data_IF_443201117578
#
_entry.id   IF_443201117578
#
_cell.length_a   1.000
_cell.length_b   1.000
_cell.length_c   1.000
_cell.angle_alpha   90.00
_cell.angle_beta   90.00
_cell.angle_gamma   90.00
#
_symmetry.space_group_name_H-M   'P 1'
#
loop_
_entity.id
_entity.type
_entity.pdbx_description
1 polymer ?
#
# COMPACT_ATOMS: atom_id res chain seq x y z
N UNK A 1 -33.73 -15.23 0.11
CA UNK A 1 -32.78 -15.74 0.58
C UNK A 1 -31.45 -15.65 -0.33
N UNK A 2 -30.50 -14.74 -0.31
CA UNK A 2 -29.51 -14.82 -1.71
C UNK A 2 -28.24 -15.69 -1.09
N UNK A 3 -28.29 -16.66 -1.91
CA UNK A 3 -27.75 -18.01 -2.20
C UNK A 3 -25.98 -17.79 -2.25
N UNK A 4 -25.54 -16.88 -0.80
CA UNK A 4 -23.84 -16.49 -0.81
C UNK A 4 -23.35 -17.48 -1.11
N UNK A 5 -22.64 -17.57 -2.06
CA UNK A 5 -21.56 -18.16 -3.32
C UNK A 5 -20.04 -18.70 -1.83
N UNK A 6 -19.92 -19.80 -1.38
CA UNK A 6 -19.22 -20.19 -0.79
C UNK A 6 -17.76 -20.20 -1.27
N UNK A 7 -16.62 -19.16 -0.67
CA UNK A 7 -15.37 -18.61 -1.28
C UNK A 7 -14.59 -20.31 -1.23
N UNK A 8 -14.07 -20.09 -2.40
CA UNK A 8 -12.99 -21.51 -2.59
C UNK A 8 -11.60 -21.52 -2.55
N UNK A 9 -10.81 -21.56 -1.98
CA UNK A 9 -9.41 -21.14 -2.17
C UNK A 9 -9.48 -21.54 -3.64
N UNK A 10 -8.19 -20.98 -4.17
CA UNK A 10 -8.03 -20.87 -5.50
C UNK A 10 -6.03 -20.52 -6.32
N UNK A 11 -5.37 -20.83 -6.65
CA UNK A 11 -4.59 -20.72 -7.29
C UNK A 11 -4.81 -19.31 -8.34
N UNK A 12 -4.25 -18.33 -8.82
CA UNK A 12 -4.48 -17.50 -9.87
C UNK A 12 -4.98 -17.64 -10.86
N UNK A 13 -6.10 -17.74 -11.28
CA UNK A 13 -6.00 -18.50 -12.92
C UNK A 13 -5.49 -17.77 -13.61
N UNK A 14 -5.04 -16.94 -13.58
CA UNK A 14 -4.44 -15.79 -14.90
C UNK A 14 -3.15 -15.88 -14.65
N UNK A 15 -2.55 -15.22 -13.43
CA UNK A 15 -1.12 -15.90 -13.98
C UNK A 15 -0.17 -16.69 -12.49
N UNK A 16 -1.30 -17.64 -12.32
CA UNK A 16 -0.26 -18.53 -11.17
C UNK A 16 0.72 -18.33 -9.95
N UNK A 17 0.44 -16.97 -10.08
CA UNK A 17 1.70 -16.46 -9.15
C UNK A 17 0.98 -16.51 -7.47
N UNK A 18 -0.35 -16.05 -7.47
CA UNK A 18 -0.94 -15.46 -5.79
C UNK A 18 -1.53 -17.07 -5.83
N UNK A 19 -1.90 -17.33 -4.50
CA UNK A 19 -2.75 -18.79 -4.29
C UNK A 19 -3.99 -17.60 -3.14
N UNK A 20 -5.37 -17.34 -3.63
CA UNK A 20 -5.90 -17.01 -2.58
C UNK A 20 -6.86 -18.26 -1.72
N UNK A 21 -6.82 -17.48 -0.75
CA UNK A 21 -7.51 -17.91 0.78
C UNK A 21 -8.10 -17.33 1.71
N UNK A 22 -8.83 -17.88 2.83
CA UNK A 22 -9.45 -17.40 3.54
C UNK A 22 -8.74 -16.56 4.65
N UNK A 23 -7.60 -16.79 5.27
CA UNK A 23 -7.08 -16.71 5.90
C UNK A 23 -5.82 -15.54 5.60
N UNK A 24 -6.21 -14.79 4.04
CA UNK A 24 -4.74 -14.04 3.30
C UNK A 24 -5.12 -12.26 4.01
N UNK A 25 -6.42 -12.30 4.86
CA UNK A 25 -6.58 -10.99 5.18
C UNK A 25 -7.61 -11.18 6.39
N UNK A 26 -7.52 -10.93 7.67
CA UNK A 26 -8.09 -11.18 9.00
C UNK A 26 -9.24 -9.91 8.79
N UNK A 27 -8.96 -9.15 8.36
CA UNK A 27 -9.78 -7.57 7.89
C UNK A 27 -10.93 -7.40 6.91
N UNK A 28 -10.35 -8.24 6.43
CA UNK A 28 -11.30 -8.26 5.27
C UNK A 28 -12.76 -8.77 5.48
N UNK A 29 -13.99 -8.33 5.76
CA UNK A 29 -15.65 -9.37 6.06
C UNK A 29 -16.26 -9.45 4.42
N UNK A 30 -15.62 -9.07 3.67
CA UNK A 30 -16.19 -9.11 2.12
C UNK A 30 -15.20 -9.63 1.38
N UNK A 31 -14.84 -10.96 1.09
CA UNK A 31 -13.50 -11.20 0.38
C UNK A 31 -13.78 -10.63 -1.37
N UNK A 32 -15.10 -10.01 -1.56
CA UNK A 32 -15.66 -8.82 -2.83
C UNK A 32 -14.19 -8.52 -3.60
N UNK A 33 -13.17 -8.04 -2.45
CA UNK A 33 -12.10 -6.89 -3.17
C UNK A 33 -10.98 -7.60 -3.32
N UNK A 34 -10.47 -8.57 -3.19
CA UNK A 34 -9.47 -9.34 -3.14
C UNK A 34 -8.93 -9.97 -4.51
N UNK A 35 -7.53 -9.18 -5.17
CA UNK A 35 -7.37 -8.94 -6.54
C UNK A 35 -5.86 -9.50 -6.39
N UNK A 36 -5.48 -10.16 -7.40
CA UNK A 36 -3.82 -10.90 -7.27
C UNK A 36 -3.00 -9.61 -7.68
N UNK A 37 -1.87 -9.12 -6.81
CA UNK A 37 -1.19 -8.02 -6.83
C UNK A 37 -0.28 -7.99 -7.98
N UNK A 38 -0.13 -9.62 -8.80
CA UNK A 38 1.00 -9.57 -9.84
C UNK A 38 0.39 -9.27 -11.22
N UNK A 39 -0.75 -9.40 -11.44
CA UNK A 39 -1.99 -9.52 -12.77
C UNK A 39 -2.89 -9.27 -12.91
N UNK A 40 -3.36 -8.47 -11.70
CA UNK A 40 -4.60 -7.75 -11.20
C UNK A 40 -5.89 -8.36 -11.10
N UNK A 41 -6.05 -9.47 -11.49
CA UNK A 41 -7.23 -10.69 -11.59
C UNK A 41 -7.89 -10.38 -10.23
N UNK A 42 -9.24 -10.11 -9.96
CA UNK A 42 -10.00 -9.76 -8.96
C UNK A 42 -11.20 -11.33 -8.97
N UNK A 43 -10.73 -11.98 -7.51
CA UNK A 43 -10.63 -13.53 -7.45
C UNK A 43 -12.46 -13.30 -7.68
N UNK A 44 -12.96 -14.20 -8.43
CA UNK A 44 -14.29 -14.58 -9.29
C UNK A 44 -14.44 -16.11 -9.68
N UNK A 45 -15.11 -16.78 -8.68
CA UNK A 45 -15.53 -18.03 -8.29
C UNK A 45 -16.40 -18.49 -9.72
N UNK A 46 -16.99 -17.60 -10.25
CA UNK A 46 -17.88 -18.00 -11.81
C UNK A 46 -17.17 -17.71 -12.78
N UNK A 47 -16.35 -16.70 -13.00
CA UNK A 47 -15.58 -16.55 -14.07
C UNK A 47 -14.58 -17.45 -14.49
N UNK A 48 -14.35 -18.11 -12.80
CA UNK A 48 -13.23 -19.47 -13.15
C UNK A 48 -13.80 -20.52 -13.40
N UNK A 49 -15.04 -21.08 -13.11
CA UNK A 49 -15.79 -22.35 -13.46
C UNK A 49 -16.36 -22.29 -15.23
N UNK A 50 -16.58 -20.84 -15.29
CA UNK A 50 -16.98 -20.44 -16.45
C UNK A 50 -16.63 -19.32 -17.44
N UNK A 51 -15.49 -19.51 -18.10
CA UNK A 51 -13.83 -18.61 -18.37
C UNK A 51 -14.20 -17.93 -19.70
N UNK A 52 -15.52 -18.09 -20.05
CA UNK A 52 -15.84 -17.29 -21.25
C UNK A 52 -17.13 -16.02 -20.32
N UNK A 53 -17.62 -16.43 -19.43
CA UNK A 53 -18.27 -15.53 -18.68
C UNK A 53 -17.72 -13.82 -18.58
N UNK A 54 -18.42 -13.05 -18.61
CA UNK A 54 -18.25 -11.22 -18.79
C UNK A 54 -18.90 -11.04 -17.51
N UNK A 55 -18.44 -9.64 -17.26
CA UNK A 55 -18.91 -9.29 -16.27
C UNK A 55 -19.43 -9.66 -14.89
N UNK A 56 -18.72 -10.13 -14.31
CA UNK A 56 -18.29 -11.12 -13.25
C UNK A 56 -18.22 -9.22 -11.98
N UNK A 57 -16.86 -10.30 -11.49
CA UNK A 57 -16.18 -9.44 -10.57
C UNK A 57 -14.59 -8.55 -11.30
N UNK A 58 -14.75 -8.92 -12.63
CA UNK A 58 -13.98 -9.09 -13.50
C UNK A 58 -14.86 -8.40 -14.64
N UNK A 59 -14.02 -7.19 -15.59
CA UNK A 59 -15.33 -6.81 -17.04
C UNK A 59 -15.42 -7.80 -17.75
N UNK A 60 -13.69 -8.46 -18.08
CA UNK A 60 -13.55 -9.42 -18.96
C UNK A 60 -13.82 -10.94 -18.18
N UNK A 61 -13.89 -11.75 -19.55
CA UNK A 61 -14.00 -13.20 -19.42
C UNK A 61 -12.38 -13.49 -19.04
N UNK A 62 -11.97 -14.76 -18.26
CA UNK A 62 -10.94 -15.22 -17.81
C UNK A 62 -10.12 -15.36 -18.99
N UNK A 63 -10.52 -15.83 -19.86
CA UNK A 63 -10.16 -16.12 -21.36
C UNK A 63 -9.23 -14.89 -22.07
N UNK A 64 -10.39 -13.72 -21.88
CA UNK A 64 -9.78 -12.70 -22.55
C UNK A 64 -8.58 -11.76 -21.64
N UNK A 65 -8.72 -12.24 -20.53
CA UNK A 65 -7.91 -11.08 -19.07
C UNK A 65 -6.62 -12.14 -19.26
N UNK A 66 -6.68 -13.20 -19.10
CA UNK A 66 -5.37 -14.03 -19.97
C UNK A 66 -4.95 -13.65 -21.19
N UNK A 67 -4.95 -13.25 -22.09
CA UNK A 67 -4.91 -13.14 -23.32
C UNK A 67 -4.50 -11.49 -23.27
N UNK A 68 -4.86 -10.34 -22.77
CA UNK A 68 -4.41 -9.45 -22.03
C UNK A 68 -2.77 -9.12 -21.22
N UNK A 69 -3.14 -10.49 -20.34
CA UNK A 69 -1.79 -10.22 -19.72
C UNK A 69 -0.78 -10.66 -20.01
N UNK A 70 -0.71 -11.99 -20.91
CA UNK A 70 0.28 -12.08 -21.85
C UNK A 70 0.61 -11.14 -22.49
N UNK A 71 -0.09 -10.65 -23.19
CA UNK A 71 0.20 -8.70 -24.21
C UNK A 71 1.07 -8.22 -23.11
N UNK A 72 0.91 -8.06 -22.32
CA UNK A 72 1.44 -7.07 -21.26
C UNK A 72 3.19 -7.63 -20.87
N UNK A 73 2.97 -9.18 -20.39
CA UNK A 73 4.32 -9.61 -20.55
C UNK A 73 5.28 -9.68 -21.27
N UNK A 74 4.35 -9.52 -22.79
CA UNK A 74 5.63 -9.16 -24.31
C UNK A 74 5.90 -8.22 -24.13
N UNK A 75 5.52 -7.16 -23.44
CA UNK A 75 5.80 -5.54 -23.48
C UNK A 75 7.26 -5.74 -22.04
N UNK A 76 6.74 -6.59 -21.06
CA UNK A 76 7.40 -6.06 -19.83
C UNK A 76 7.68 -7.51 -19.28
N UNK A 77 8.36 -8.42 -19.57
CA UNK A 77 8.86 -9.72 -18.67
C UNK A 77 8.64 -9.64 -17.40
N UNK A 78 8.51 -8.55 -16.64
CA UNK A 78 8.61 -8.20 -15.03
C UNK A 78 8.22 -7.72 -14.83
N UNK A 79 6.58 -7.52 -15.73
CA UNK A 79 5.58 -7.04 -15.33
C UNK A 79 4.51 -7.62 -13.86
N UNK A 80 4.37 -6.23 -13.17
CA UNK A 80 3.80 -6.47 -12.20
C UNK A 80 2.54 -5.74 -12.11
N UNK A 81 1.77 -5.80 -12.03
CA UNK A 81 -0.22 -5.07 -12.24
C UNK A 81 -0.37 -4.11 -11.00
N UNK A 82 0.36 -4.28 -9.82
CA UNK A 82 0.38 -3.34 -8.98
C UNK A 82 1.28 -2.30 -8.75
N UNK A 83 2.60 -2.18 -9.25
CA UNK A 83 3.73 -1.15 -9.46
C UNK A 83 3.12 -0.93 -10.43
N UNK A 84 2.58 -1.46 -11.76
CA UNK A 84 1.93 -0.56 -13.07
C UNK A 84 1.55 -0.13 -13.08
N UNK A 85 0.45 0.02 -11.83
CA UNK A 85 -0.63 0.77 -11.30
C UNK A 85 -0.65 1.56 -10.37
N UNK A 86 0.67 1.66 -9.49
CA UNK A 86 0.63 2.22 -8.74
C UNK A 86 0.64 4.04 -8.35
N UNK A 87 -0.03 4.66 -8.13
CA UNK A 87 -0.16 5.98 -8.01
C UNK A 87 0.22 6.81 -6.87
N UNK A 88 1.67 7.68 -6.76
CA UNK A 88 2.58 7.77 -5.98
C UNK A 88 1.22 8.61 -5.88
N UNK A 89 0.86 9.07 -3.68
CA UNK A 89 0.44 9.99 -3.57
C UNK A 89 1.23 11.07 -2.50
N UNK A 90 1.61 12.26 -3.22
CA UNK A 90 2.59 13.17 -2.72
C UNK A 90 1.49 14.12 -1.38
N UNK A 91 2.55 13.79 0.01
CA UNK A 91 2.05 14.65 1.00
C UNK A 91 2.88 15.20 2.07
N UNK A 92 2.49 15.85 2.77
CA UNK A 92 3.26 17.16 3.44
C UNK A 92 3.84 16.89 4.89
N UNK A 93 4.98 17.06 4.93
CA UNK A 93 5.88 16.50 6.35
C UNK A 93 4.63 16.59 7.62
N UNK A 94 4.25 15.53 8.11
CA UNK A 94 3.29 15.83 9.15
C UNK A 94 3.45 16.27 10.54
N UNK A 95 5.11 16.77 10.77
CA UNK A 95 5.48 17.03 11.98
C UNK A 95 5.95 19.03 11.77
N UNK A 96 6.82 19.59 10.32
CA UNK A 96 6.84 20.62 10.24
C UNK A 96 6.57 21.42 9.20
N UNK A 97 5.51 20.27 8.38
CA UNK A 97 4.72 21.36 7.06
C UNK A 97 5.81 21.64 6.02
N UNK A 98 7.04 21.54 5.90
CA UNK A 98 8.59 22.19 5.32
C UNK A 98 8.30 21.38 3.95
N UNK A 99 8.61 19.88 4.06
CA UNK A 99 8.68 18.96 3.21
C UNK A 99 7.31 18.46 2.14
N UNK A 100 7.63 17.87 0.53
CA UNK A 100 6.36 17.48 0.70
C UNK A 100 7.30 16.23 0.07
N UNK A 101 6.68 14.75 0.84
CA UNK A 101 7.32 13.55 -0.02
C UNK A 101 6.76 13.01 -1.05
N UNK A 102 7.47 12.25 -1.77
CA UNK A 102 7.15 12.07 -3.15
C UNK A 102 5.51 11.11 -2.86
N UNK A 103 5.31 10.15 -2.07
CA UNK A 103 5.18 9.32 -2.14
C UNK A 103 4.29 8.81 -0.22
N UNK A 104 2.82 8.72 -0.11
CA UNK A 104 2.71 7.71 1.43
C UNK A 104 4.15 6.46 1.12
N UNK A 105 4.30 6.63 2.29
CA UNK A 105 5.51 5.40 3.44
C UNK A 105 6.69 5.51 2.16
N UNK A 106 6.67 6.41 2.21
CA UNK A 106 8.52 6.58 0.91
C UNK A 106 9.76 5.68 1.56
N UNK A 107 9.67 6.25 3.53
CA UNK A 107 10.34 6.08 4.66
C UNK A 107 11.54 6.69 3.59
N UNK A 108 11.07 8.80 2.94
CA UNK A 108 12.42 9.42 3.40
C UNK A 108 12.29 10.05 4.16
N UNK A 109 13.40 10.83 4.89
CA UNK A 109 13.78 11.58 5.55
C UNK A 109 13.19 13.17 5.79
N UNK A 110 12.46 13.62 6.18
CA UNK A 110 12.38 15.04 6.73
C UNK A 110 13.44 16.18 6.73
N UNK A 111 13.92 17.00 5.57
CA UNK A 111 15.32 17.14 5.86
C UNK A 111 15.21 18.77 7.07
N UNK A 112 14.21 18.76 7.25
CA UNK A 112 13.89 19.88 8.39
C UNK A 112 13.32 19.50 9.87
N UNK A 113 12.72 18.32 10.27
CA UNK A 113 12.23 17.90 11.30
C UNK A 113 12.96 16.69 11.77
N UNK A 114 13.68 15.49 10.84
CA UNK A 114 14.15 14.63 10.40
C UNK A 114 13.18 13.10 11.11
N UNK A 115 11.82 13.76 10.72
CA UNK A 115 10.76 12.61 10.65
C UNK A 115 10.90 11.56 9.32
N UNK A 116 10.87 10.11 8.94
CA UNK A 116 10.71 9.34 8.39
C UNK A 116 9.57 9.16 8.24
N UNK A 117 9.05 9.23 6.84
CA UNK A 117 8.15 8.93 6.28
C UNK A 117 7.50 7.46 6.60
N UNK A 118 6.19 7.44 7.43
CA UNK A 118 5.56 6.41 7.57
C UNK A 118 4.14 5.98 7.60
N UNK A 119 3.46 5.73 6.83
CA UNK A 119 2.00 5.92 6.67
C UNK A 119 1.33 5.18 7.98
N UNK A 120 1.82 3.90 8.68
CA UNK A 120 1.59 3.54 9.63
C UNK A 120 1.54 4.45 11.20
N UNK A 121 2.78 4.78 11.00
CA UNK A 121 3.16 5.96 12.11
C UNK A 121 2.33 7.03 12.04
N UNK A 122 1.64 7.32 10.68
CA UNK A 122 0.92 8.53 10.46
C UNK A 122 -0.31 8.40 10.75
N UNK A 123 -0.90 6.99 10.71
CA UNK A 123 -2.49 6.99 10.59
C UNK A 123 -2.70 6.48 12.37
N UNK A 124 -1.88 6.60 12.88
CA UNK A 124 -1.71 6.00 13.86
C UNK A 124 -1.07 6.63 15.32
N UNK A 125 -1.12 8.21 15.40
CA UNK A 125 -0.14 9.11 15.41
C UNK A 125 0.60 8.85 17.05
N UNK A 126 -0.45 8.40 17.64
CA UNK A 126 0.35 7.93 19.27
C UNK A 126 0.94 6.37 19.40
N UNK A 127 1.21 5.76 18.41
CA UNK A 127 1.13 4.33 18.37
C UNK A 127 2.23 4.38 17.79
N UNK A 128 2.90 2.98 18.01
CA UNK A 128 4.20 2.28 16.94
C UNK A 128 5.49 2.79 17.12
N UNK A 129 5.63 3.60 18.84
CA UNK A 129 7.19 3.37 19.09
C UNK A 129 8.29 2.98 18.71
N UNK A 130 9.31 3.12 17.87
CA UNK A 130 10.61 2.43 17.76
C UNK A 130 9.81 1.37 16.39
N UNK A 131 9.09 1.79 15.71
CA UNK A 131 8.64 1.54 14.33
C UNK A 131 10.19 2.44 13.61
N UNK A 132 9.54 2.83 12.19
CA UNK A 132 10.79 3.42 11.22
C UNK A 132 10.93 4.96 12.21
N UNK A 133 10.73 5.55 12.91
CA UNK A 133 10.53 6.71 14.22
C UNK A 133 10.74 6.30 15.43
N UNK A 134 11.81 6.75 15.98
CA UNK A 134 11.83 6.19 17.42
C UNK A 134 11.05 6.12 18.87
N UNK A 135 10.13 7.70 18.22
CA UNK A 135 8.57 7.71 18.70
C UNK A 135 7.52 7.77 18.14
N UNK A 136 6.56 7.63 18.37
CA UNK A 136 5.28 8.34 17.64
C UNK A 136 5.10 9.46 17.21
N UNK A 137 4.20 9.62 16.15
CA UNK A 137 4.57 11.21 15.37
C UNK A 137 3.61 12.07 16.22
N UNK A 138 3.10 12.12 17.16
CA UNK A 138 2.86 13.06 18.33
C UNK A 138 3.85 13.19 19.61
N UNK A 139 4.55 12.44 19.73
CA UNK A 139 5.81 12.64 20.73
C UNK A 139 7.06 13.37 19.94
N UNK A 140 6.85 13.00 18.60
CA UNK A 140 8.36 13.47 17.24
C UNK A 140 7.78 14.79 17.40
N UNK A 141 6.34 15.23 17.28
CA UNK A 141 5.51 16.51 17.03
C UNK A 141 6.55 17.47 18.61
N UNK A 142 5.94 17.43 19.43
CA UNK A 142 6.78 17.53 20.52
C UNK A 142 8.11 17.79 20.81
N UNK A 143 8.89 16.80 20.78
CA UNK A 143 10.50 16.88 20.31
C UNK A 143 10.94 17.65 19.37
N UNK A 144 10.10 17.69 17.72
CA UNK A 144 10.54 18.93 17.17
C UNK A 144 10.42 20.67 17.93
N UNK A 145 8.79 20.74 18.28
CA UNK A 145 8.90 21.79 19.32
C UNK A 145 9.42 22.26 20.16
N UNK A 146 10.30 21.60 20.79
CA UNK A 146 10.77 21.68 22.27
C UNK A 146 12.33 22.52 21.29
N UNK A 147 12.78 21.58 20.13
CA UNK A 147 14.39 22.19 19.44
C UNK A 147 14.30 23.43 18.94
N UNK A 148 12.84 23.38 18.31
CA UNK A 148 12.43 25.38 17.60
C UNK A 148 12.44 26.09 19.10
N UNK A 149 12.52 25.68 20.36
CA UNK A 149 12.47 26.81 21.39
C UNK A 149 14.10 26.88 22.00
N UNK A 150 14.49 25.96 21.69
CA UNK A 150 16.34 25.91 21.79
C UNK A 150 17.29 27.08 21.02
N UNK A 151 16.43 26.80 19.54
CA UNK A 151 17.20 27.09 18.06
C UNK A 151 15.94 27.16 17.23
N UNK A 152 15.51 28.06 16.97
CA UNK A 152 14.37 29.36 16.20
C UNK A 152 15.02 28.85 14.65
N UNK A 153 16.58 28.40 14.30
CA UNK A 153 17.14 28.29 12.83
C UNK A 153 17.37 26.93 12.96
N UNK A 154 16.69 25.94 13.78
CA UNK A 154 17.03 24.51 14.01
C UNK A 154 16.48 23.60 12.55
N UNK A 155 17.45 22.84 12.22
CA UNK A 155 17.48 22.01 10.93
C UNK A 155 17.54 20.34 10.85
N UNK A 156 16.96 19.57 10.65
CA UNK A 156 17.24 18.28 10.88
C UNK A 156 19.13 17.68 10.09
N UNK A 157 19.05 18.18 8.65
CA UNK A 157 20.33 17.84 7.73
C UNK A 157 21.51 18.87 8.39
N UNK A 158 21.54 20.13 9.49
CA UNK A 158 22.24 20.75 9.47
C UNK A 158 23.10 20.01 11.35
N UNK A 159 21.51 20.15 12.09
CA UNK A 159 21.87 20.18 13.55
C UNK A 159 21.94 18.68 13.95
N UNK A 160 21.57 17.28 13.42
CA UNK A 160 21.12 15.93 13.93
C UNK A 160 19.64 15.80 14.11
N UNK A 161 19.71 14.78 14.85
CA UNK A 161 18.68 14.09 15.66
C UNK A 161 18.83 14.65 17.13
N UNK A 162 17.78 15.27 17.73
CA UNK A 162 17.75 15.81 19.17
C UNK A 162 18.12 14.55 20.09
N UNK A 163 19.34 14.60 20.89
CA UNK A 163 19.94 13.46 21.71
C UNK A 163 18.62 12.83 22.42
N UNK A 164 18.15 11.79 22.67
CA UNK A 164 16.86 10.96 23.22
C UNK A 164 16.93 11.25 25.27
#
# INVERSE_FOLDING_TARGET
MDNLKKFKSMMCPVCGKLYFTKHNDPNVENILGYKCHFCGWKYDLDQTEDPNLKNGNNEMSLNEYREWYQEQLKKDPDFDFTESNYQPKAHICPVCGKHVFTSESSFEICPFCGWEDDALMEDEPDKWDGCSNDICLNKFRERYQKELKKNPNYKFKKDGLPDQ
#
